data_IF_261498657548
#
_entry.id   IF_261498657548
#
_cell.length_a   1.000
_cell.length_b   1.000
_cell.length_c   1.000
_cell.angle_alpha   90.00
_cell.angle_beta   90.00
_cell.angle_gamma   90.00
#
_symmetry.space_group_name_H-M   'P 1'
#
loop_
_entity.id
_entity.type
_entity.pdbx_description
1 polymer ?
#
# COMPACT_ATOMS: atom_id res chain seq x y z
N UNK A 1 30.36 15.04 -17.83
CA UNK A 1 29.17 14.02 -17.30
C UNK A 1 27.78 14.35 -16.68
N UNK A 2 27.40 13.51 -16.95
CA UNK A 2 25.40 13.46 -16.54
C UNK A 2 24.94 12.39 -15.89
N UNK A 3 24.28 12.51 -14.51
CA UNK A 3 23.88 11.45 -13.96
C UNK A 3 22.13 11.61 -13.90
N UNK A 4 21.94 11.08 -13.94
CA UNK A 4 20.18 10.47 -13.79
C UNK A 4 19.95 9.56 -12.00
N UNK A 5 19.37 10.37 -11.06
CA UNK A 5 19.33 9.35 -10.28
C UNK A 5 17.34 8.58 -10.44
N UNK A 6 16.96 7.48 -10.27
CA UNK A 6 15.66 7.14 -10.03
C UNK A 6 15.47 6.62 -8.21
N UNK A 7 14.77 7.43 -8.04
CA UNK A 7 14.08 6.73 -6.46
C UNK A 7 12.66 6.21 -6.30
N UNK A 8 12.46 5.44 -5.88
CA UNK A 8 10.79 4.76 -5.64
C UNK A 8 10.64 4.34 -4.14
N UNK A 9 9.75 4.33 -3.78
CA UNK A 9 9.26 4.84 -2.58
C UNK A 9 8.54 3.07 -2.17
N UNK A 10 9.13 2.04 -1.26
CA UNK A 10 8.51 1.06 -1.19
C UNK A 10 7.14 1.27 -0.13
N UNK A 11 6.20 0.39 -0.81
CA UNK A 11 4.84 0.40 -0.61
C UNK A 11 4.17 2.01 -0.19
N UNK A 12 4.41 2.79 -1.13
CA UNK A 12 4.63 3.90 -0.56
C UNK A 12 3.32 4.83 0.28
N UNK A 13 2.20 4.27 0.09
CA UNK A 13 0.67 5.05 0.82
C UNK A 13 0.76 3.48 2.25
N UNK A 14 1.05 2.72 2.27
CA UNK A 14 0.89 1.83 3.07
C UNK A 14 2.03 1.94 3.90
N UNK A 15 3.20 2.52 3.73
CA UNK A 15 4.03 3.27 4.49
C UNK A 15 4.03 4.27 5.09
N UNK A 16 3.15 5.13 4.36
CA UNK A 16 2.60 6.36 5.04
C UNK A 16 1.84 6.04 5.91
N UNK A 17 0.98 5.44 5.89
CA UNK A 17 -0.37 4.94 7.01
C UNK A 17 -0.20 4.22 8.30
N UNK A 18 1.36 3.49 7.97
CA UNK A 18 1.94 2.91 9.57
C UNK A 18 2.91 4.24 9.84
N UNK A 19 3.38 4.80 8.94
CA UNK A 19 4.61 6.43 9.93
C UNK A 19 3.50 6.86 10.73
N UNK A 20 1.83 6.81 9.89
CA UNK A 20 0.88 7.51 10.70
C UNK A 20 0.73 6.97 11.78
N UNK A 21 0.36 5.64 12.07
CA UNK A 21 -0.10 5.00 13.04
C UNK A 21 0.81 3.84 13.35
N UNK A 22 2.32 3.41 13.72
CA UNK A 22 2.84 2.72 14.05
C UNK A 22 2.31 1.16 14.60
N UNK A 23 1.31 1.37 15.17
CA UNK A 23 0.33 -0.03 15.75
C UNK A 23 0.44 -1.17 14.25
N UNK A 24 0.63 -0.63 13.43
CA UNK A 24 0.01 -0.78 12.18
C UNK A 24 1.49 -2.32 11.14
N UNK A 25 2.35 -1.76 12.02
CA UNK A 25 3.69 -2.80 11.75
C UNK A 25 3.54 -3.86 12.04
N UNK A 26 4.25 -4.99 10.91
CA UNK A 26 4.18 -6.35 11.14
C UNK A 26 2.67 -6.44 10.81
N UNK A 27 1.46 -5.92 10.21
CA UNK A 27 0.39 -6.40 10.08
C UNK A 27 -0.10 -6.25 8.54
N UNK A 28 -0.15 -7.14 8.09
CA UNK A 28 -1.11 -7.42 6.41
C UNK A 28 -2.06 -6.24 6.45
N UNK A 29 -1.70 -5.00 5.85
CA UNK A 29 -2.57 -3.89 5.38
C UNK A 29 -2.59 -3.63 4.16
N UNK A 30 -3.72 -3.19 3.47
CA UNK A 30 -4.25 -2.69 2.42
C UNK A 30 -4.60 -1.18 2.37
N UNK A 31 -4.17 -0.84 1.50
CA UNK A 31 -5.00 0.86 1.30
C UNK A 31 -6.04 0.22 0.14
N UNK A 32 -7.15 1.22 -0.37
CA UNK A 32 -7.77 1.03 -0.62
C UNK A 32 -8.57 1.66 -0.95
N UNK A 33 -9.76 2.07 -2.02
CA UNK A 33 -10.86 2.82 -1.90
C UNK A 33 -12.01 2.58 -0.98
N UNK A 34 -12.58 3.55 -0.26
CA UNK A 34 -13.50 3.49 0.33
C UNK A 34 -15.19 2.85 -0.55
N UNK A 35 -15.59 1.80 0.00
CA UNK A 35 -17.02 1.60 -0.68
C UNK A 35 -18.21 2.46 -1.41
N UNK A 36 -18.36 2.60 -2.25
CA UNK A 36 -19.55 3.33 -2.83
C UNK A 36 -20.69 3.07 -2.41
N UNK A 37 -21.22 3.66 -1.45
CA UNK A 37 -22.64 3.29 -0.76
C UNK A 37 -22.43 1.97 -0.10
N UNK A 38 -23.12 0.65 -1.03
CA UNK A 38 -23.06 -0.38 -0.30
C UNK A 38 -22.31 -1.17 -1.33
N UNK A 39 -21.67 -0.55 -2.43
CA UNK A 39 -20.77 -1.47 -3.80
C UNK A 39 -19.79 -1.73 -3.00
N UNK A 40 -18.53 -2.98 -2.91
CA UNK A 40 -17.22 -2.90 -3.21
C UNK A 40 -17.03 -3.50 -4.76
N UNK A 41 -16.54 -1.76 -5.53
CA UNK A 41 -16.07 -2.53 -6.18
C UNK A 41 -14.59 -1.51 -6.83
N UNK A 42 -13.81 -1.19 -5.36
CA UNK A 42 -12.17 -0.58 -5.18
C UNK A 42 -11.57 -1.54 -5.40
N UNK A 43 -10.26 -1.90 -5.93
CA UNK A 43 -9.10 -2.25 -5.61
C UNK A 43 -7.67 -1.90 -4.97
N UNK A 44 -7.07 -3.01 -4.29
CA UNK A 44 -6.40 -2.74 -3.91
C UNK A 44 -5.62 -1.78 -4.54
N UNK A 45 -4.50 -0.05 -3.89
CA UNK A 45 -3.62 0.52 -4.26
C UNK A 45 -2.74 0.32 -3.94
N UNK A 46 -2.24 -0.04 -2.76
CA UNK A 46 -1.00 -0.40 -2.69
C UNK A 46 -1.44 -1.85 -1.34
N UNK A 47 -0.48 -2.70 -1.13
CA UNK A 47 -0.40 -2.98 0.16
C UNK A 47 0.93 -3.60 0.84
N UNK A 48 1.15 -4.02 2.18
CA UNK A 48 2.04 -4.08 2.30
C UNK A 48 2.53 -5.35 2.21
N UNK A 49 4.33 -5.52 3.08
CA UNK A 49 4.62 -7.09 2.31
C UNK A 49 4.33 -7.97 2.86
N UNK A 50 3.71 -8.08 4.16
CA UNK A 50 3.01 -9.02 4.49
C UNK A 50 1.61 -9.04 3.82
N UNK A 51 0.82 -8.35 3.88
CA UNK A 51 0.00 -8.46 2.48
C UNK A 51 0.03 -9.13 1.77
N UNK A 52 1.22 -9.21 1.00
CA UNK A 52 1.30 -9.59 -0.06
C UNK A 52 2.00 -11.25 -0.41
N UNK A 53 2.30 -11.56 0.79
CA UNK A 53 2.20 -13.11 1.49
C UNK A 53 1.35 -14.02 1.19
N UNK A 54 -0.54 -13.03 1.20
CA UNK A 54 -1.58 -13.54 1.34
C UNK A 54 -1.71 -13.57 -0.62
N UNK A 55 -0.78 -13.09 -1.67
CA UNK A 55 -0.72 -13.00 -3.13
C UNK A 55 -1.60 -11.36 -2.72
N UNK A 56 -2.38 -11.02 -2.20
CA UNK A 56 -2.45 -9.51 -2.03
C UNK A 56 -1.30 -8.15 -3.28
N UNK A 57 -2.01 -8.10 -4.55
CA UNK A 57 -1.40 -7.15 -5.04
C UNK A 57 -2.10 -5.75 -5.33
N UNK A 58 -1.29 -4.87 -6.28
CA UNK A 58 -2.00 -3.70 -6.55
C UNK A 58 -2.59 -3.84 -7.55
N UNK A 59 -4.02 -3.86 -7.60
CA UNK A 59 -5.00 -4.01 -8.63
C UNK A 59 -4.87 -3.12 -9.81
#
# INVERSE_FOLDING_TARGET
MRFYLHADLDAFFASAEIARNPSLRGRPLVVGSEPYRDRYRGVALTATYEAREYGIHSG
#
